data_IF_743172406807
#
_entry.id   IF_743172406807
#
_cell.length_a   1.000
_cell.length_b   1.000
_cell.length_c   1.000
_cell.angle_alpha   90.00
_cell.angle_beta   90.00
_cell.angle_gamma   90.00
#
_symmetry.space_group_name_H-M   'P 1'
#
loop_
_entity.id
_entity.type
_entity.pdbx_description
1 polymer ?
#
# COMPACT_ATOMS: atom_id res chain seq x y z
N UNK A 1 0.05 0.42 -33.41
CA UNK A 1 -0.26 -0.69 -32.81
C UNK A 1 0.95 -0.69 -31.58
N UNK A 2 1.92 -1.46 -32.47
CA UNK A 2 3.48 -1.32 -31.78
C UNK A 2 3.86 -0.43 -30.66
N UNK A 3 3.12 0.96 -31.31
CA UNK A 3 3.75 2.15 -30.20
C UNK A 3 2.92 2.51 -28.83
N UNK A 4 1.97 1.89 -29.29
CA UNK A 4 0.72 2.16 -28.10
C UNK A 4 1.06 0.84 -26.67
N UNK A 5 1.52 -0.92 -27.61
CA UNK A 5 1.88 -1.74 -26.48
C UNK A 5 3.42 -1.55 -25.69
N UNK A 6 4.50 -0.24 -26.33
CA UNK A 6 5.81 -0.33 -25.35
C UNK A 6 4.85 1.62 -24.77
N UNK A 7 4.27 1.93 -24.66
CA UNK A 7 3.68 2.89 -23.60
C UNK A 7 3.11 2.05 -22.05
N UNK A 8 2.75 0.93 -22.38
CA UNK A 8 2.13 0.16 -21.36
C UNK A 8 3.09 -0.47 -21.04
N UNK A 9 3.94 -1.21 -21.05
CA UNK A 9 5.60 -1.68 -20.39
C UNK A 9 5.92 -0.78 -20.08
N UNK A 10 6.31 0.28 -19.78
CA UNK A 10 7.19 1.50 -19.23
C UNK A 10 6.20 2.09 -18.24
N UNK A 11 5.03 1.79 -18.35
CA UNK A 11 4.12 2.81 -17.07
C UNK A 11 4.30 1.45 -15.57
N UNK A 12 4.84 0.28 -15.79
CA UNK A 12 5.51 -0.35 -14.50
C UNK A 12 6.58 -0.34 -14.29
N UNK A 13 6.57 0.54 -12.58
CA UNK A 13 7.87 1.09 -11.98
C UNK A 13 8.15 -0.04 -10.73
N UNK A 14 8.63 -1.28 -11.53
CA UNK A 14 9.04 -2.53 -10.58
C UNK A 14 9.68 -1.86 -9.58
N UNK A 15 8.99 -0.58 -8.80
CA UNK A 15 9.71 -0.18 -7.27
C UNK A 15 10.01 -1.22 -6.52
N UNK A 16 11.35 -1.75 -7.25
CA UNK A 16 11.97 -3.10 -5.91
C UNK A 16 12.51 -1.99 -5.68
N UNK A 17 12.47 -0.86 -4.33
CA UNK A 17 13.28 -0.33 -3.11
C UNK A 17 13.69 -2.01 -2.03
N UNK A 18 14.54 -2.26 -2.21
CA UNK A 18 14.91 -3.45 -0.84
C UNK A 18 15.40 -2.21 -0.49
N UNK A 19 15.19 -2.17 0.81
CA UNK A 19 15.68 -0.94 1.77
C UNK A 19 16.53 -1.99 2.55
N UNK A 20 17.34 -1.43 2.58
CA UNK A 20 18.25 -2.00 3.69
C UNK A 20 17.91 -1.17 5.21
N UNK A 21 17.49 -2.00 5.46
CA UNK A 21 17.08 -0.92 7.30
C UNK A 21 18.58 -1.33 7.83
N UNK A 22 18.81 -0.17 8.38
CA UNK A 22 20.73 -0.24 9.06
C UNK A 22 20.27 -0.25 10.02
N UNK A 23 20.44 -2.26 10.19
CA UNK A 23 20.29 -2.78 11.35
C UNK A 23 21.60 -2.43 12.46
N UNK A 24 20.71 -2.03 13.66
CA UNK A 24 21.45 -2.11 14.79
C UNK A 24 22.84 -3.09 14.79
N UNK A 25 23.97 -2.63 15.28
CA UNK A 25 24.59 -3.48 15.05
C UNK A 25 24.69 -4.20 16.70
N UNK A 26 25.18 -5.64 16.59
CA UNK A 26 24.50 -6.74 17.58
C UNK A 26 25.64 -6.39 18.76
N UNK A 27 24.95 -6.02 20.22
CA UNK A 27 25.65 -6.23 21.18
C UNK A 27 25.57 -4.51 21.92
N UNK A 28 24.98 -3.46 21.11
CA UNK A 28 25.03 -2.26 21.74
C UNK A 28 23.32 -1.85 21.74
N UNK A 29 23.12 -1.09 22.53
CA UNK A 29 21.79 -0.10 22.64
C UNK A 29 21.96 0.46 21.65
N UNK A 30 20.64 0.37 20.90
CA UNK A 30 20.45 1.58 19.88
C UNK A 30 19.45 2.20 19.19
N UNK A 31 19.03 3.17 19.08
CA UNK A 31 17.89 3.86 18.93
C UNK A 31 18.13 4.61 17.04
N UNK A 32 16.64 4.75 16.99
CA UNK A 32 16.52 5.08 15.24
C UNK A 32 16.24 6.52 15.75
N UNK A 33 16.42 7.66 14.90
CA UNK A 33 16.06 8.76 14.81
C UNK A 33 16.07 9.63 13.28
N UNK A 34 14.50 10.12 13.58
CA UNK A 34 13.79 10.11 12.02
C UNK A 34 14.88 11.13 11.31
N UNK A 35 15.62 12.48 11.99
CA UNK A 35 16.04 13.46 10.99
C UNK A 35 18.07 13.28 11.27
N UNK A 36 18.65 13.93 11.15
CA UNK A 36 20.05 13.73 11.18
C UNK A 36 20.23 14.50 12.14
N UNK A 37 21.45 14.87 12.76
CA UNK A 37 21.70 15.61 14.21
C UNK A 37 21.73 17.13 13.73
N UNK A 38 21.19 17.67 14.76
CA UNK A 38 21.16 18.93 14.51
C UNK A 38 19.91 19.42 13.93
N UNK A 39 19.10 18.52 13.43
CA UNK A 39 17.95 18.68 12.78
C UNK A 39 16.85 17.62 14.00
N UNK A 40 15.39 18.27 13.72
CA UNK A 40 14.23 17.89 14.05
C UNK A 40 13.42 17.55 12.87
N UNK A 41 12.06 17.07 13.53
CA UNK A 41 10.96 16.41 12.20
C UNK A 41 10.30 17.64 12.51
N UNK A 42 9.75 18.51 10.99
CA UNK A 42 8.61 19.49 10.52
C UNK A 42 7.68 18.93 9.79
N UNK A 43 6.57 19.52 9.88
CA UNK A 43 5.20 19.07 9.13
C UNK A 43 5.40 18.58 7.59
N UNK A 44 6.66 18.79 6.97
CA UNK A 44 7.25 18.47 5.72
C UNK A 44 8.32 17.81 5.34
N UNK A 45 9.17 18.16 6.19
CA UNK A 45 10.34 17.70 6.05
C UNK A 45 10.81 18.05 7.57
N UNK A 46 12.70 17.84 7.51
CA UNK A 46 13.70 18.03 8.91
C UNK A 46 13.99 19.32 8.61
N UNK A 47 13.37 20.16 9.67
CA UNK A 47 13.98 21.22 9.79
C UNK A 47 15.31 21.20 11.19
N UNK A 48 16.11 22.56 11.05
CA UNK A 48 17.26 22.96 11.82
C UNK A 48 16.62 23.12 12.77
N UNK A 49 17.07 22.54 14.26
CA UNK A 49 16.44 22.29 15.56
C UNK A 49 16.49 21.17 16.56
N UNK A 50 16.57 20.85 17.68
CA UNK A 50 16.17 20.13 18.73
C UNK A 50 17.72 20.12 19.31
N UNK A 51 17.50 19.56 20.65
CA UNK A 51 18.28 19.69 21.64
C UNK A 51 19.13 18.29 22.17
N UNK A 52 18.55 17.08 21.22
CA UNK A 52 19.02 15.64 21.24
C UNK A 52 17.87 15.26 21.73
N UNK A 53 17.70 13.84 21.72
CA UNK A 53 17.02 13.02 22.27
C UNK A 53 17.30 12.66 23.56
N UNK A 54 16.11 12.75 24.34
CA UNK A 54 16.31 12.22 25.92
C UNK A 54 16.87 10.59 25.60
N UNK A 55 17.99 10.08 25.18
CA UNK A 55 18.06 8.44 25.46
C UNK A 55 19.36 8.46 26.63
N UNK A 56 19.19 7.25 27.50
CA UNK A 56 20.55 7.01 28.18
C UNK A 56 22.02 6.74 27.56
N UNK A 57 22.67 7.43 28.18
CA UNK A 57 24.27 7.26 27.97
C UNK A 57 24.97 6.09 27.22
N UNK A 58 25.06 5.72 25.89
CA UNK A 58 25.41 4.89 25.51
C UNK A 58 24.64 4.23 24.16
N UNK A 59 24.44 4.65 24.21
CA UNK A 59 22.89 4.54 23.78
C UNK A 59 23.20 4.90 21.92
N UNK A 60 23.35 4.28 20.51
CA UNK A 60 23.60 4.87 19.33
C UNK A 60 22.37 4.99 18.58
N UNK A 61 23.04 6.01 18.19
CA UNK A 61 21.79 7.02 17.66
C UNK A 61 22.05 6.77 16.05
N UNK A 62 20.75 5.76 15.04
CA UNK A 62 20.93 5.04 13.97
C UNK A 62 20.27 6.49 13.13
N UNK A 63 20.33 7.06 12.01
CA UNK A 63 19.34 7.48 11.09
C UNK A 63 18.77 6.52 10.78
N UNK A 64 17.34 6.62 10.57
CA UNK A 64 16.63 6.00 9.57
C UNK A 64 15.01 5.87 9.84
N UNK A 65 14.68 6.47 9.30
CA UNK A 65 13.21 6.90 8.95
C UNK A 65 12.31 6.43 8.21
N UNK A 66 11.11 5.51 8.53
CA UNK A 66 10.33 4.99 7.81
C UNK A 66 10.03 5.25 6.36
N UNK A 67 9.36 4.37 5.57
CA UNK A 67 8.60 5.21 4.35
C UNK A 67 7.18 4.90 4.17
N UNK A 68 6.76 5.50 5.41
CA UNK A 68 5.46 5.63 5.60
C UNK A 68 4.48 6.59 6.11
N UNK A 69 3.55 6.87 5.97
CA UNK A 69 2.69 8.08 6.99
C UNK A 69 2.96 7.90 8.15
N UNK A 70 3.61 8.42 9.04
CA UNK A 70 4.37 8.40 10.23
C UNK A 70 2.91 9.08 11.27
N UNK A 71 2.93 8.58 12.09
CA UNK A 71 1.79 8.93 13.39
C UNK A 71 2.98 8.99 14.96
N UNK A 72 2.37 10.21 15.77
CA UNK A 72 3.36 10.28 16.48
C UNK A 72 2.75 9.73 17.64
N UNK A 73 3.03 8.63 18.58
CA UNK A 73 2.47 8.49 20.42
C UNK A 73 2.87 9.76 21.04
N UNK A 74 1.59 10.37 21.70
CA UNK A 74 1.56 10.73 22.57
C UNK A 74 1.94 10.52 23.97
N UNK A 75 3.23 10.97 24.72
CA UNK A 75 3.42 10.81 25.63
C UNK A 75 2.32 10.67 27.11
N UNK A 76 2.12 9.63 27.66
CA UNK A 76 1.23 9.88 28.70
C UNK A 76 0.27 9.09 28.53
N UNK A 77 -0.33 9.37 27.38
CA UNK A 77 -1.60 8.46 26.55
C UNK A 77 -1.46 7.54 26.38
N UNK A 78 -0.46 7.76 25.59
CA UNK A 78 0.04 6.13 24.66
C UNK A 78 1.19 5.86 25.62
N UNK A 79 1.13 4.87 25.84
CA UNK A 79 1.82 3.54 26.75
C UNK A 79 3.28 3.01 25.96
N UNK A 80 4.19 3.78 25.97
CA UNK A 80 4.99 2.69 24.69
C UNK A 80 6.49 2.64 25.47
N UNK A 81 6.71 1.81 25.33
CA UNK A 81 8.37 1.31 26.08
C UNK A 81 8.96 1.00 24.63
N UNK A 82 10.81 1.43 25.02
CA UNK A 82 11.57 1.37 23.72
C UNK A 82 12.70 0.34 24.58
N UNK A 83 13.09 -1.47 23.60
CA UNK A 83 13.53 -2.15 24.14
C UNK A 83 14.93 -1.94 23.56
N UNK A 84 15.79 -2.43 24.95
CA UNK A 84 17.37 -2.13 24.26
C UNK A 84 17.86 -2.73 22.74
N UNK A 85 17.00 -3.49 22.21
CA UNK A 85 17.25 -4.34 21.24
C UNK A 85 16.27 -3.50 19.82
N UNK A 86 16.52 -2.46 19.90
CA UNK A 86 15.82 -1.71 19.22
C UNK A 86 14.46 -1.83 18.35
N UNK A 87 13.54 -2.06 19.44
CA UNK A 87 12.21 -2.17 18.96
C UNK A 87 10.98 -1.60 20.22
N UNK A 88 10.55 -0.71 19.66
CA UNK A 88 9.26 0.04 20.27
C UNK A 88 8.08 -1.01 20.06
N UNK A 89 7.27 -1.46 21.90
CA UNK A 89 6.53 -1.83 22.37
C UNK A 89 5.34 -0.68 22.53
N UNK A 90 4.43 -1.01 22.24
CA UNK A 90 3.19 -0.04 22.32
C UNK A 90 1.99 -0.49 22.54
N UNK A 91 0.90 0.13 23.20
CA UNK A 91 -0.37 -0.77 23.47
C UNK A 91 -1.46 -0.02 22.36
N UNK A 92 -2.03 -0.73 21.39
CA UNK A 92 -3.00 -0.40 20.66
C UNK A 92 -4.49 -1.33 20.71
N UNK A 93 -5.33 -0.05 20.97
CA UNK A 93 -6.50 -0.88 21.26
C UNK A 93 -6.54 -2.08 22.45
N UNK A 94 -6.10 -2.12 23.27
CA UNK A 94 -5.82 -2.87 24.76
C UNK A 94 -4.76 -4.08 23.94
N UNK A 95 -4.31 -3.94 22.98
CA UNK A 95 -3.33 -5.42 22.67
C UNK A 95 -1.65 -4.98 22.56
N UNK A 96 -1.25 -5.57 22.86
CA UNK A 96 0.55 -5.02 22.43
C UNK A 96 1.06 -5.13 21.29
N UNK A 97 1.87 -4.13 20.83
CA UNK A 97 2.02 -4.59 19.68
C UNK A 97 4.04 -4.31 19.40
N UNK A 98 4.08 -5.17 19.01
CA UNK A 98 5.80 -4.94 18.78
C UNK A 98 6.37 -4.43 17.62
N UNK A 99 7.22 -3.35 17.41
CA UNK A 99 7.48 -3.19 15.98
C UNK A 99 8.76 -2.35 15.54
N UNK A 100 9.51 -2.52 14.83
CA UNK A 100 10.68 -2.35 14.32
C UNK A 100 10.68 -1.03 13.61
N UNK A 101 9.26 -0.33 13.07
CA UNK A 101 9.19 0.22 12.14
C UNK A 101 8.96 1.41 12.79
N UNK A 102 10.11 2.41 13.42
CA UNK A 102 9.67 3.61 13.92
C UNK A 102 10.92 4.17 14.05
N UNK A 103 10.76 5.12 14.59
CA UNK A 103 11.82 6.52 14.79
C UNK A 103 11.92 7.74 15.84
N UNK A 104 12.03 7.99 16.38
CA UNK A 104 12.12 8.84 17.57
C UNK A 104 12.67 10.04 16.84
N UNK A 105 11.92 11.51 17.57
CA UNK A 105 12.09 12.70 16.99
C UNK A 105 11.53 13.80 18.38
N UNK A 106 12.38 15.01 18.24
CA UNK A 106 11.46 16.04 18.62
C UNK A 106 10.55 16.97 18.38
N UNK A 107 9.86 17.16 19.34
CA UNK A 107 8.93 18.65 18.77
C UNK A 107 9.31 19.71 19.39
N UNK A 108 8.12 20.70 18.71
CA UNK A 108 8.72 21.97 19.10
C UNK A 108 8.62 22.26 20.50
N UNK A 109 8.51 21.87 21.31
CA UNK A 109 8.69 21.54 22.71
C UNK A 109 10.07 21.17 23.55
N UNK A 110 11.06 20.52 22.29
CA UNK A 110 11.76 19.71 22.59
C UNK A 110 11.45 18.51 23.36
N UNK A 111 10.45 18.00 23.56
CA UNK A 111 9.63 16.54 24.07
C UNK A 111 10.68 15.72 23.10
N UNK A 112 10.80 14.07 23.51
CA UNK A 112 11.22 13.30 22.43
C UNK A 112 9.80 13.04 22.19
N UNK A 113 9.49 12.46 20.90
CA UNK A 113 7.99 11.50 20.39
C UNK A 113 8.70 10.43 19.61
N UNK A 114 7.90 9.63 19.74
CA UNK A 114 7.92 7.89 19.02
C UNK A 114 7.44 8.10 17.51
N UNK A 115 7.55 8.37 16.80
CA UNK A 115 7.19 8.42 15.43
C UNK A 115 6.80 6.88 15.18
N UNK A 116 5.51 6.23 14.95
CA UNK A 116 5.28 5.08 14.46
C UNK A 116 4.66 4.90 12.83
N UNK A 117 4.49 3.58 12.45
CA UNK A 117 3.73 3.53 11.07
C UNK A 117 2.71 2.96 11.57
N UNK A 118 1.03 3.16 10.84
CA UNK A 118 0.18 2.22 11.09
C UNK A 118 0.38 1.25 9.84
N UNK A 119 -0.38 0.14 9.87
CA UNK A 119 -0.01 -0.56 8.84
C UNK A 119 -1.51 0.22 8.14
N UNK A 120 -1.24 0.57 6.89
CA UNK A 120 -2.59 1.04 5.80
C UNK A 120 -3.98 0.50 6.42
N UNK A 121 -5.04 1.35 6.77
CA UNK A 121 -6.24 0.48 7.00
C UNK A 121 -6.77 -0.67 6.15
N UNK A 122 -7.21 -1.96 6.47
CA UNK A 122 -7.88 -2.48 5.44
C UNK A 122 -8.59 -2.22 4.48
N UNK A 123 -9.55 -1.09 4.78
CA UNK A 123 -10.28 0.05 4.12
C UNK A 123 -9.53 0.21 3.14
N UNK A 124 -8.20 1.31 3.46
CA UNK A 124 -7.25 2.26 2.52
C UNK A 124 -7.20 1.02 1.54
N UNK A 125 -6.22 -0.05 1.71
CA UNK A 125 -5.96 -0.90 0.95
C UNK A 125 -6.61 -1.92 0.45
N UNK A 126 -7.85 -1.95 0.78
CA UNK A 126 -9.53 -2.29 -0.63
C UNK A 126 -9.41 -1.02 -0.98
N UNK A 127 -9.52 0.01 -1.25
CA UNK A 127 -10.16 0.98 -1.84
C UNK A 127 -8.84 1.17 -2.90
N UNK A 128 -7.81 0.94 -2.77
CA UNK A 128 -6.27 1.31 -3.83
C UNK A 128 -6.81 -0.35 -4.97
N UNK A 129 -6.74 -1.09 -4.44
CA UNK A 129 -6.81 -2.76 -4.62
C UNK A 129 -7.88 -2.53 -5.72
N UNK A 130 -9.19 -2.16 -5.42
CA UNK A 130 -10.48 -1.86 -5.80
C UNK A 130 -10.38 -0.96 -7.49
N UNK A 131 -9.55 0.12 -6.97
CA UNK A 131 -9.17 1.33 -8.24
C UNK A 131 -8.12 0.61 -9.27
N UNK A 132 -7.29 -0.20 -8.69
CA UNK A 132 -6.46 -0.87 -9.86
C UNK A 132 -7.20 -1.97 -10.86
N UNK A 133 -8.16 -2.79 -9.58
CA UNK A 133 -9.05 -3.36 -10.90
C UNK A 133 -9.61 -2.97 -11.74
N UNK A 134 -10.62 -1.89 -11.53
CA UNK A 134 -11.10 -1.09 -12.46
C UNK A 134 -10.78 -0.63 -13.65
N UNK A 135 -9.29 -0.31 -13.14
CA UNK A 135 -8.69 0.38 -14.35
C UNK A 135 -7.97 -1.05 -15.39
N UNK A 136 -7.87 -1.73 -14.55
CA UNK A 136 -7.91 -3.58 -15.47
C UNK A 136 -8.68 -3.43 -16.49
N UNK A 137 -9.91 -3.15 -15.62
CA UNK A 137 -11.23 -3.84 -16.20
C UNK A 137 -11.60 -2.55 -17.37
N UNK A 138 -11.34 -1.37 -17.35
CA UNK A 138 -11.81 -0.58 -18.42
C UNK A 138 -10.69 -0.66 -19.52
N UNK A 139 -9.48 -1.43 -19.56
CA UNK A 139 -8.37 -1.99 -20.68
C UNK A 139 -9.02 -3.23 -21.21
N UNK A 140 -9.16 -4.27 -20.18
CA UNK A 140 -9.51 -5.04 -20.80
C UNK A 140 -10.91 -5.08 -21.63
N UNK A 141 -11.92 -4.53 -21.10
CA UNK A 141 -13.36 -4.91 -22.49
C UNK A 141 -13.07 -4.26 -23.31
N UNK A 142 -12.49 -3.17 -23.93
CA UNK A 142 -12.59 -3.17 -25.37
C UNK A 142 -11.16 -3.63 -26.59
N UNK A 143 -10.29 -3.87 -25.53
CA UNK A 143 -9.75 -4.85 -25.78
C UNK A 143 -10.13 -6.46 -26.39
N UNK A 144 -10.59 -6.78 -25.69
CA UNK A 144 -11.82 -8.19 -25.89
C UNK A 144 -12.79 -8.06 -27.02
N UNK A 145 -13.48 -6.77 -27.01
CA UNK A 145 -14.20 -6.48 -28.42
C UNK A 145 -13.84 -6.15 -29.20
N UNK A 146 -12.52 -5.97 -29.55
CA UNK A 146 -11.55 -5.77 -30.76
C UNK A 146 -11.39 -7.16 -31.14
N UNK A 147 -10.99 -7.75 -30.17
CA UNK A 147 -10.61 -9.57 -30.81
C UNK A 147 -11.91 -9.88 -31.18
N UNK A 148 -13.22 -10.33 -30.53
CA UNK A 148 -14.27 -10.35 -30.94
C UNK A 148 -14.50 -9.97 -32.57
N UNK A 149 -15.00 -8.14 -32.49
CA UNK A 149 -15.22 -7.86 -33.55
C UNK A 149 -14.12 -8.59 -34.74
N UNK A 150 -12.29 -8.57 -34.21
CA UNK A 150 -11.65 -9.36 -35.71
C UNK A 150 -11.77 -10.37 -35.89
N UNK A 151 -12.26 -11.42 -34.82
CA UNK A 151 -12.65 -12.97 -35.73
C UNK A 151 -13.96 -12.86 -36.31
N UNK A 152 -14.86 -12.08 -35.83
CA UNK A 152 -16.47 -11.92 -36.73
C UNK A 152 -16.09 -11.48 -38.15
N UNK A 153 -15.07 -10.16 -38.12
CA UNK A 153 -15.49 -9.71 -39.79
C UNK A 153 -14.50 -10.55 -40.53
N UNK A 154 -13.51 -10.86 -40.01
CA UNK A 154 -12.55 -12.11 -41.09
C UNK A 154 -13.29 -13.73 -41.29
N UNK A 155 -13.91 -13.43 -42.06
CA UNK A 155 -14.39 -14.22 -42.93
C UNK A 155 -13.63 -15.65 -43.51
N UNK A 156 -12.83 -15.40 -43.11
CA UNK A 156 -11.51 -15.88 -43.81
C UNK A 156 -10.97 -17.33 -42.94
N UNK A 157 -11.45 -16.55 -41.50
CA UNK A 157 -10.51 -17.40 -40.54
C UNK A 157 -11.66 -18.41 -39.38
N UNK A 158 -12.94 -18.51 -40.11
CA UNK A 158 -13.98 -19.22 -40.07
C UNK A 158 -14.19 -20.45 -39.43
N UNK A 159 -12.99 -21.08 -39.52
CA UNK A 159 -12.57 -22.25 -39.33
C UNK A 159 -13.47 -22.72 -37.80
N UNK A 160 -13.27 -24.46 -37.67
CA UNK A 160 -13.83 -24.39 -36.33
C UNK A 160 -13.01 -24.24 -35.01
N UNK A 161 -11.63 -24.22 -35.43
CA UNK A 161 -10.38 -23.12 -34.05
C UNK A 161 -11.08 -21.98 -34.09
N UNK A 162 -11.30 -21.44 -35.10
CA UNK A 162 -11.87 -19.50 -34.82
C UNK A 162 -13.11 -19.68 -34.06
N UNK A 163 -13.93 -20.10 -34.29
CA UNK A 163 -15.10 -19.99 -33.41
C UNK A 163 -14.86 -20.84 -32.02
N UNK A 164 -14.28 -21.94 -31.57
CA UNK A 164 -14.19 -21.88 -29.94
C UNK A 164 -13.29 -20.61 -29.57
N UNK A 165 -12.46 -20.21 -30.09
CA UNK A 165 -11.77 -18.37 -29.61
C UNK A 165 -12.90 -17.81 -29.37
N UNK A 166 -14.17 -17.57 -30.56
CA UNK A 166 -14.75 -16.36 -30.04
C UNK A 166 -15.58 -17.05 -28.84
N UNK A 167 -16.30 -18.22 -28.69
CA UNK A 167 -17.13 -18.11 -27.63
C UNK A 167 -16.39 -17.82 -26.09
N UNK A 168 -14.93 -18.65 -26.64
CA UNK A 168 -14.24 -18.06 -25.16
C UNK A 168 -14.21 -16.75 -25.16
N UNK A 169 -13.44 -16.22 -25.83
CA UNK A 169 -13.15 -15.14 -25.11
C UNK A 169 -14.69 -14.05 -25.25
N UNK A 170 -15.94 -14.11 -25.92
CA UNK A 170 -17.04 -14.02 -24.99
C UNK A 170 -17.86 -14.17 -24.13
N UNK A 171 -17.12 -15.38 -23.37
CA UNK A 171 -17.70 -15.57 -22.03
C UNK A 171 -16.59 -14.55 -21.15
N UNK A 172 -15.50 -14.52 -21.37
CA UNK A 172 -14.76 -13.29 -21.05
C UNK A 172 -15.08 -11.97 -20.70
N UNK A 173 -15.57 -11.73 -21.85
CA UNK A 173 -16.20 -10.84 -22.31
C UNK A 173 -17.32 -10.21 -21.65
N UNK A 174 -18.23 -11.09 -21.00
CA UNK A 174 -19.20 -11.36 -20.22
C UNK A 174 -18.98 -11.48 -18.42
N UNK A 175 -17.90 -11.91 -18.31
CA UNK A 175 -17.55 -12.28 -16.94
C UNK A 175 -17.29 -10.80 -16.48
N UNK A 176 -16.05 -9.68 -17.55
CA UNK A 176 -15.78 -9.00 -17.08
C UNK A 176 -16.62 -7.54 -16.80
N UNK A 177 -17.59 -7.95 -17.83
CA UNK A 177 -18.65 -6.84 -17.83
C UNK A 177 -19.72 -7.04 -16.47
N UNK A 178 -19.49 -8.57 -16.36
CA UNK A 178 -20.70 -8.49 -14.90
C UNK A 178 -19.52 -7.80 -13.57
N UNK A 179 -18.68 -8.23 -13.77
CA UNK A 179 -17.46 -7.48 -12.86
C UNK A 179 -17.24 -6.29 -12.73
N UNK A 180 -17.09 -5.45 -14.03
CA UNK A 180 -17.39 -4.01 -13.74
C UNK A 180 -18.62 -3.66 -13.49
N UNK A 181 -20.02 -4.05 -13.49
CA UNK A 181 -21.53 -3.76 -12.81
C UNK A 181 -21.48 -3.67 -11.49
N UNK A 182 -20.39 -4.87 -11.00
CA UNK A 182 -20.56 -5.20 -9.85
C UNK A 182 -20.04 -4.29 -8.88
N UNK A 183 -18.49 -3.95 -9.65
CA UNK A 183 -17.67 -2.62 -9.07
C UNK A 183 -17.98 -1.33 -8.92
N UNK A 184 -18.45 -1.24 -9.88
CA UNK A 184 -19.46 0.04 -10.07
C UNK A 184 -20.49 0.24 -9.41
N UNK A 185 -21.05 -0.58 -8.81
CA UNK A 185 -22.55 -0.31 -7.81
C UNK A 185 -23.43 0.11 -8.55
N UNK A 186 -23.38 -0.31 -9.97
CA UNK A 186 -24.92 -0.04 -10.94
C UNK A 186 -25.97 -1.10 -10.69
N UNK A 187 -25.43 -2.03 -10.06
CA UNK A 187 -26.22 -3.36 -9.85
C UNK A 187 -27.01 -3.15 -8.86
N UNK A 188 -26.95 -2.28 -7.86
CA UNK A 188 -27.87 -2.36 -6.53
C UNK A 188 -29.41 -1.73 -6.79
N UNK A 189 -29.77 -1.36 -7.73
CA UNK A 189 -31.25 -1.04 -7.15
C UNK A 189 -32.16 -1.72 -8.07
N UNK A 190 -32.19 -2.86 -8.89
CA UNK A 190 -32.33 -4.07 -9.54
C UNK A 190 -32.11 -5.63 -9.18
N UNK A 191 -31.72 -5.80 -8.05
CA UNK A 191 -31.59 -7.36 -8.02
C UNK A 191 -32.22 -7.52 -7.07
N UNK A 192 -33.51 -8.45 -6.53
CA UNK A 192 -34.49 -8.93 -5.28
C UNK A 192 -33.33 -9.60 -4.48
N UNK A 193 -33.45 -9.74 -3.35
CA UNK A 193 -32.65 -10.88 -2.26
C UNK A 193 -32.92 -11.49 -2.36
N UNK A 194 -33.50 -12.14 -3.51
CA UNK A 194 -33.65 -13.85 -3.50
C UNK A 194 -32.97 -14.65 -3.98
N UNK A 195 -31.82 -13.88 -4.65
CA UNK A 195 -30.76 -14.73 -5.15
C UNK A 195 -29.29 -14.99 -4.37
N UNK A 196 -28.70 -13.88 -3.52
CA UNK A 196 -27.75 -13.84 -2.64
C UNK A 196 -28.32 -14.15 -1.23
N UNK A 197 -28.59 -15.58 -0.99
CA UNK A 197 -29.37 -16.04 0.01
C UNK A 197 -28.53 -15.10 1.86
N UNK A 198 -29.33 -14.67 2.62
CA UNK A 198 -28.82 -14.00 3.55
C UNK A 198 -27.75 -14.87 4.29
N UNK A 199 -26.67 -14.12 4.89
CA UNK A 199 -26.21 -14.27 6.12
C UNK A 199 -26.71 -14.91 7.10
N UNK A 200 -26.72 -16.30 7.75
CA UNK A 200 -27.32 -16.89 9.07
C UNK A 200 -26.73 -15.95 9.91
#
# INVERSE_FOLDING_TARGET
MHRLLLLLVAAFPLCRAQDVLLECPPGQSCVRKCCPEGQKIGPRACVPGGLGLDVPNGTLIVVDRPKCPMFYLEPGSDEFEIFYNGTLMYTDRDTQVVTREFCLDENDFNSTFAYICFPPNEEEVLEATLQAYSIGLCFSIPFLLATVIVYASFKRLRNLHGKCILYHTSCMLLSYIFLALLQNGHFQEEMPCIIVGKPV
#
